data_IF_896813691242
#
_entry.id   IF_896813691242
#
_cell.length_a   1.000
_cell.length_b   1.000
_cell.length_c   1.000
_cell.angle_alpha   90.00
_cell.angle_beta   90.00
_cell.angle_gamma   90.00
#
_symmetry.space_group_name_H-M   'P 1'
#
loop_
_entity.id
_entity.type
_entity.pdbx_description
1 polymer ?
#
# COMPACT_ATOMS: atom_id res chain seq x y z
N UNK A 1 4.41 14.19 13.78
CA UNK A 1 4.14 12.46 13.31
C UNK A 1 3.09 12.57 12.22
N UNK A 2 2.27 13.41 12.36
CA UNK A 2 1.18 14.01 11.32
C UNK A 2 1.13 14.41 9.88
N UNK A 3 2.47 14.73 8.88
CA UNK A 3 2.81 15.31 7.61
C UNK A 3 2.83 14.57 6.83
N UNK A 4 1.82 15.35 6.07
CA UNK A 4 1.37 14.37 4.55
C UNK A 4 2.62 15.34 3.75
N UNK A 5 3.10 14.41 2.82
CA UNK A 5 3.90 14.87 1.08
C UNK A 5 2.68 14.68 0.36
N UNK A 6 2.58 16.16 0.04
CA UNK A 6 1.32 16.49 -0.93
C UNK A 6 2.67 16.99 -2.15
N UNK A 7 3.02 15.69 -3.07
CA UNK A 7 3.71 15.24 -4.10
C UNK A 7 3.49 14.60 -5.49
N UNK A 8 4.13 14.72 -6.48
CA UNK A 8 3.03 14.01 -7.42
C UNK A 8 3.94 12.37 -6.96
N UNK A 9 4.46 12.04 -6.44
CA UNK A 9 5.27 10.90 -5.77
C UNK A 9 4.43 10.14 -5.31
N UNK A 10 3.29 10.83 -4.16
CA UNK A 10 2.03 10.18 -3.90
C UNK A 10 0.94 10.03 -4.86
N UNK A 11 0.93 8.97 -5.46
CA UNK A 11 -0.16 8.39 -6.42
C UNK A 11 -1.48 8.11 -6.35
N UNK A 12 -2.23 9.48 -5.96
CA UNK A 12 -3.84 9.36 -5.95
C UNK A 12 -4.54 8.08 -5.76
N UNK A 13 -5.30 7.68 -5.64
CA UNK A 13 -6.03 6.59 -5.78
C UNK A 13 -7.80 7.28 -6.02
N UNK A 14 -8.21 7.57 -7.25
CA UNK A 14 -9.22 8.68 -7.35
C UNK A 14 -10.47 7.74 -6.46
N UNK A 15 -10.50 6.66 -6.68
CA UNK A 15 -11.44 5.91 -5.98
C UNK A 15 -11.40 5.86 -4.64
N UNK A 16 -10.39 6.20 -4.16
CA UNK A 16 -10.39 5.43 -2.31
C UNK A 16 -10.16 7.01 -1.67
N UNK A 17 -8.87 7.96 -2.21
CA UNK A 17 -8.60 8.85 -2.16
C UNK A 17 -9.32 10.06 -2.17
N UNK A 18 -10.38 10.15 -3.06
CA UNK A 18 -11.12 10.94 -3.08
C UNK A 18 -12.66 10.88 -2.20
N UNK A 19 -13.02 9.59 -1.76
CA UNK A 19 -13.95 9.23 -0.92
C UNK A 19 -13.58 9.26 0.62
N UNK A 20 -12.21 9.35 0.46
CA UNK A 20 -12.09 9.39 2.48
C UNK A 20 -10.77 10.44 2.40
N UNK A 21 -11.73 11.90 2.44
CA UNK A 21 -10.61 13.45 2.51
C UNK A 21 -9.22 13.17 3.16
N UNK A 22 -8.30 13.40 3.06
CA UNK A 22 -7.47 13.05 4.23
C UNK A 22 -7.59 13.80 5.36
N UNK A 23 -7.13 13.09 6.66
CA UNK A 23 -7.11 13.86 8.18
C UNK A 23 -6.70 14.86 8.28
N UNK A 24 -7.45 16.32 8.61
CA UNK A 24 -6.57 17.36 9.23
C UNK A 24 -5.52 17.16 9.90
N UNK A 25 -4.24 17.62 9.69
CA UNK A 25 -2.86 17.69 10.34
C UNK A 25 -3.59 18.47 11.75
N UNK A 26 -3.44 18.00 13.11
CA UNK A 26 -3.29 18.56 14.41
C UNK A 26 -2.16 17.79 15.02
N UNK A 27 -1.13 19.07 15.21
CA UNK A 27 0.17 18.41 16.03
C UNK A 27 -0.35 18.01 17.09
N UNK A 28 -1.22 17.77 17.94
CA UNK A 28 -1.63 17.35 19.28
C UNK A 28 -2.62 16.14 19.17
N UNK A 29 -2.87 15.61 18.00
CA UNK A 29 -4.10 14.41 18.04
C UNK A 29 -3.41 14.11 16.31
N UNK A 30 -2.41 13.06 16.44
CA UNK A 30 -2.23 12.08 15.61
C UNK A 30 -2.79 11.14 15.27
N UNK A 31 -3.61 11.28 13.86
CA UNK A 31 -4.98 10.01 13.65
C UNK A 31 -3.68 9.34 12.50
N UNK A 32 -3.48 8.28 12.62
CA UNK A 32 -2.65 7.23 11.48
C UNK A 32 -3.85 6.67 10.37
N UNK A 33 -3.28 6.99 9.78
CA UNK A 33 -3.42 7.12 7.72
C UNK A 33 -2.61 6.04 7.45
N UNK A 34 -3.27 5.38 5.93
CA UNK A 34 -2.60 5.12 4.95
C UNK A 34 -2.67 5.93 3.60
N UNK A 35 -3.25 6.86 3.90
CA UNK A 35 -3.95 8.26 2.73
C UNK A 35 -2.80 8.43 1.82
N UNK A 36 -2.52 8.23 0.58
CA UNK A 36 -1.12 8.66 -0.33
C UNK A 36 -0.38 9.56 -0.11
N UNK A 37 0.88 9.83 0.43
CA UNK A 37 1.57 10.87 0.84
C UNK A 37 1.77 10.35 2.35
N UNK A 38 1.61 9.54 3.24
CA UNK A 38 1.22 9.88 4.25
C UNK A 38 1.98 8.57 5.67
N UNK A 39 3.04 8.86 6.12
CA UNK A 39 3.73 8.15 7.16
C UNK A 39 3.02 6.67 7.34
N UNK A 40 2.93 5.51 7.26
CA UNK A 40 2.49 4.04 7.11
C UNK A 40 2.04 3.97 8.82
N UNK A 41 1.24 3.40 9.19
CA UNK A 41 0.61 3.34 10.86
C UNK A 41 1.47 2.08 11.07
N UNK A 42 2.30 2.50 12.23
CA UNK A 42 3.18 1.39 13.15
C UNK A 42 2.19 0.54 13.87
N UNK A 43 1.96 -0.94 13.41
CA UNK A 43 1.24 -1.85 14.04
C UNK A 43 1.84 -3.21 14.36
N UNK A 44 1.53 -3.82 15.60
CA UNK A 44 1.99 -4.76 15.89
C UNK A 44 1.44 -5.84 14.37
N UNK A 45 1.78 -7.13 14.52
CA UNK A 45 1.01 -8.36 13.68
C UNK A 45 0.85 -8.97 14.79
N UNK A 46 0.01 -10.30 14.10
CA UNK A 46 -0.79 -11.24 15.11
C UNK A 46 0.64 -12.44 16.01
N UNK A 47 1.94 -11.86 15.19
CA UNK A 47 3.03 -12.84 15.57
C UNK A 47 3.79 -12.19 16.59
N UNK A 48 2.87 -10.76 16.62
CA UNK A 48 4.03 -9.89 17.92
C UNK A 48 5.01 -9.07 17.05
N UNK A 49 5.37 -8.97 15.63
CA UNK A 49 6.32 -8.40 15.02
C UNK A 49 5.59 -6.92 14.16
N UNK A 50 6.63 -6.28 14.35
CA UNK A 50 5.92 -4.84 13.59
C UNK A 50 5.69 -4.79 11.80
N UNK A 51 4.79 -4.66 11.30
CA UNK A 51 4.38 -4.90 10.30
C UNK A 51 5.94 -4.12 9.28
N UNK A 52 6.32 -2.70 9.89
CA UNK A 52 7.68 -2.52 9.34
C UNK A 52 8.79 -3.57 9.32
N UNK A 53 8.91 -4.01 9.88
CA UNK A 53 9.98 -4.98 9.51
C UNK A 53 10.07 -5.92 8.65
N UNK A 54 8.66 -6.47 8.03
CA UNK A 54 8.43 -6.49 7.06
C UNK A 54 9.05 -6.18 5.85
N UNK A 55 8.97 -4.64 5.70
CA UNK A 55 9.55 -3.48 4.78
C UNK A 55 10.53 -4.86 3.78
N UNK A 56 11.01 -4.17 2.56
CA UNK A 56 12.01 -4.37 1.95
C UNK A 56 12.82 -3.19 1.73
N UNK A 57 14.28 -3.79 1.57
CA UNK A 57 14.99 -2.43 0.95
C UNK A 57 14.87 -1.15 0.07
N UNK A 58 14.09 -1.90 -0.90
CA UNK A 58 13.39 -0.59 -1.33
C UNK A 58 11.88 -0.21 -1.31
N UNK A 59 11.12 -0.12 -2.23
CA UNK A 59 9.46 -0.58 -2.49
C UNK A 59 8.77 -1.58 -1.78
N UNK A 60 7.78 -1.71 -0.65
CA UNK A 60 7.19 -2.67 -0.26
C UNK A 60 5.37 -2.83 -0.66
N UNK A 61 5.00 -3.63 -1.36
CA UNK A 61 3.65 -3.58 -1.21
C UNK A 61 3.21 -4.59 -0.44
N UNK A 62 2.56 -4.04 0.32
CA UNK A 62 1.29 -4.77 1.64
C UNK A 62 0.13 -5.14 1.17
N UNK A 63 0.31 -6.43 1.14
CA UNK A 63 -1.70 -6.89 1.36
C UNK A 63 -2.15 -7.80 2.24
N UNK A 64 -2.92 -7.16 2.42
CA UNK A 64 -4.13 -7.75 3.57
C UNK A 64 -4.38 -8.93 3.08
N UNK A 65 -4.97 -10.13 3.26
CA UNK A 65 -5.58 -11.42 3.14
C UNK A 65 -6.52 -11.52 3.87
N UNK A 66 -7.69 -12.33 3.19
CA UNK A 66 -8.59 -12.87 4.68
C UNK A 66 -8.38 -13.92 4.18
N UNK A 67 -8.43 -15.13 5.62
CA UNK A 67 -8.64 -16.79 4.70
C UNK A 67 -9.98 -16.88 4.27
N UNK A 68 -10.59 -16.71 4.41
CA UNK A 68 -12.32 -16.69 4.05
C UNK A 68 -12.41 -16.11 2.61
N UNK A 69 -11.56 -15.50 1.87
CA UNK A 69 -11.47 -14.72 0.82
C UNK A 69 -10.75 -15.53 -0.01
N UNK A 70 -9.57 -16.33 0.29
CA UNK A 70 -8.83 -17.00 -0.29
C UNK A 70 -9.90 -18.12 -0.23
N UNK A 71 -10.68 -18.85 0.12
CA UNK A 71 -11.52 -20.28 0.28
C UNK A 71 -12.62 -20.03 -0.53
N UNK A 72 -12.90 -19.24 -1.06
CA UNK A 72 -14.06 -19.07 -2.14
C UNK A 72 -13.40 -18.94 -3.42
N UNK A 73 -12.07 -19.86 -3.93
CA UNK A 73 -11.80 -20.46 -5.54
C UNK A 73 -10.56 -20.24 -5.65
N UNK A 74 -9.27 -20.14 -4.87
CA UNK A 74 -7.77 -20.49 -5.24
C UNK A 74 -6.94 -20.92 -3.91
N UNK A 75 -6.67 -21.74 -3.85
CA UNK A 75 -5.56 -21.75 -2.46
C UNK A 75 -3.99 -21.38 -2.89
N UNK A 76 -3.95 -20.98 -3.98
CA UNK A 76 -2.48 -20.19 -4.02
C UNK A 76 -2.86 -19.02 -5.60
N UNK A 77 -4.00 -18.56 -5.02
CA UNK A 77 -3.66 -17.38 -6.41
C UNK A 77 -3.31 -16.03 -5.20
N UNK A 78 -2.02 -15.63 -5.55
CA UNK A 78 -1.67 -14.62 -5.74
C UNK A 78 -2.90 -13.34 -5.67
N UNK A 79 -3.15 -12.08 -4.97
CA UNK A 79 -4.49 -10.91 -5.71
C UNK A 79 -3.61 -10.80 -7.06
N UNK A 80 -4.15 -10.63 -8.09
CA UNK A 80 -3.99 -9.88 -9.38
C UNK A 80 -3.36 -8.68 -9.38
N UNK A 81 -4.36 -7.70 -8.85
CA UNK A 81 -3.48 -5.97 -7.90
C UNK A 81 -1.74 -6.50 -8.09
N UNK A 82 -1.90 -7.34 -6.60
CA UNK A 82 -0.17 -7.65 -6.77
C UNK A 82 0.38 -8.23 -7.35
N UNK A 83 0.16 -9.42 -8.15
CA UNK A 83 0.71 -9.92 -9.43
C UNK A 83 1.12 -9.24 -10.80
N UNK A 84 0.41 -8.02 -10.59
CA UNK A 84 0.56 -7.12 -11.44
C UNK A 84 1.32 -5.72 -11.12
N UNK A 85 1.63 -5.66 -9.86
CA UNK A 85 2.98 -4.69 -9.63
C UNK A 85 4.14 -5.83 -9.77
N UNK A 86 4.41 -6.90 -8.95
CA UNK A 86 5.37 -7.54 -9.27
C UNK A 86 6.07 -7.86 -10.67
N UNK A 87 4.94 -7.92 -11.43
CA UNK A 87 5.44 -8.29 -13.04
C UNK A 87 6.26 -6.49 -13.46
N UNK A 88 5.13 -5.84 -13.18
CA UNK A 88 5.58 -4.27 -13.37
C UNK A 88 6.67 -3.88 -13.14
N UNK A 89 6.95 -4.07 -11.98
CA UNK A 89 8.33 -4.17 -10.39
C UNK A 89 9.49 -4.46 -11.58
N UNK A 90 9.24 -5.99 -12.02
CA UNK A 90 10.09 -6.37 -12.80
C UNK A 90 10.23 -6.29 -13.73
N UNK A 91 9.51 -5.72 -14.94
CA UNK A 91 10.13 -5.07 -16.47
C UNK A 91 10.80 -3.56 -16.08
N UNK A 92 10.63 -3.18 -15.14
CA UNK A 92 10.99 -2.13 -15.14
C UNK A 92 12.52 -1.47 -13.96
N UNK A 93 12.60 -3.26 -13.36
CA UNK A 93 13.70 -3.72 -12.66
C UNK A 93 13.82 -2.32 -11.26
N UNK A 94 12.53 -2.67 -10.89
CA UNK A 94 12.24 -1.74 -9.19
C UNK A 94 12.25 -2.31 -8.52
N UNK A 95 13.45 -2.51 -6.95
CA UNK A 95 13.26 -3.09 -6.14
C UNK A 95 11.42 -3.27 -5.26
N UNK A 96 10.84 -3.95 -5.34
CA UNK A 96 9.74 -4.19 -5.43
C UNK A 96 9.48 -5.21 -4.09
N UNK A 97 9.39 -5.83 -2.78
CA UNK A 97 8.96 -6.66 -2.24
C UNK A 97 7.73 -6.90 -1.29
N UNK A 98 6.76 -8.22 -2.09
CA UNK A 98 5.41 -8.54 -1.63
C UNK A 98 5.72 -8.63 -0.74
N UNK A 99 4.52 -7.91 0.40
CA UNK A 99 4.10 -8.26 1.97
C UNK A 99 3.33 -8.96 1.68
N UNK A 100 3.12 -10.02 2.13
CA UNK A 100 1.45 -10.92 2.17
C UNK A 100 0.79 -11.04 3.63
N UNK A 101 0.25 -10.36 4.10
CA UNK A 101 -0.67 -10.29 5.75
C UNK A 101 -1.75 -11.17 5.77
N UNK A 102 -1.52 -12.41 6.12
CA UNK A 102 -2.88 -12.84 6.16
C UNK A 102 -3.46 -13.49 7.47
N UNK A 103 -4.79 -12.91 7.32
CA UNK A 103 -5.92 -12.85 8.74
C UNK A 103 -5.71 -11.51 9.76
N UNK A 104 -4.67 -10.65 9.33
CA UNK A 104 -4.33 -9.79 10.51
C UNK A 104 -5.57 -8.48 10.26
N UNK A 105 -6.77 -9.12 10.95
CA UNK A 105 -7.53 -7.83 11.10
C UNK A 105 -7.54 -7.11 11.45
N UNK A 106 -6.93 -6.77 12.59
CA UNK A 106 -6.37 -5.47 13.46
C UNK A 106 -6.07 -4.57 12.92
N UNK A 107 -4.59 -5.27 11.96
CA UNK A 107 -3.72 -4.00 11.12
C UNK A 107 -4.46 -3.82 10.25
N UNK A 108 -4.97 -4.50 9.09
CA UNK A 108 -5.71 -4.11 8.40
C UNK A 108 -7.17 -3.07 8.64
N UNK A 109 -7.46 -2.90 9.59
CA UNK A 109 -8.50 -2.32 10.02
C UNK A 109 -7.82 -0.65 10.33
N UNK A 110 -6.52 -0.78 11.05
CA UNK A 110 -5.91 0.65 11.11
C UNK A 110 -5.40 1.40 9.84
N UNK A 111 -4.72 0.03 8.93
CA UNK A 111 -4.52 0.47 7.81
C UNK A 111 -5.41 1.10 7.12
N UNK A 112 -6.65 0.63 6.92
CA UNK A 112 -8.08 0.87 6.01
C UNK A 112 -7.75 0.95 4.60
N UNK A 113 -6.76 0.01 4.70
CA UNK A 113 -6.90 -0.64 2.88
C UNK A 113 -6.71 -1.91 2.71
N UNK A 114 -7.19 -2.30 1.75
CA UNK A 114 -6.38 -3.71 1.02
C UNK A 114 -4.89 -4.17 0.73
N UNK A 115 -4.49 -2.84 -0.30
CA UNK A 115 -3.32 -3.25 -0.80
C UNK A 115 -2.83 -1.69 -0.75
N UNK A 116 -1.58 -1.78 -0.21
CA UNK A 116 -0.76 -0.57 0.31
C UNK A 116 0.94 -0.54 -0.66
N UNK A 117 1.18 0.54 -1.59
CA UNK A 117 2.58 0.93 -2.09
C UNK A 117 3.31 1.58 -1.07
N UNK A 118 4.17 1.24 -0.16
CA UNK A 118 5.06 1.62 0.41
C UNK A 118 6.30 2.22 0.30
N UNK A 119 6.81 3.07 0.49
CA UNK A 119 8.40 3.63 0.03
C UNK A 119 9.10 2.94 0.89
N UNK A 120 10.76 3.06 0.69
CA UNK A 120 11.75 3.23 1.49
C UNK A 120 11.97 3.52 3.06
N UNK A 121 11.38 4.83 2.61
CA UNK A 121 10.89 6.31 3.85
C UNK A 121 10.08 6.02 4.79
N UNK A 122 9.03 4.32 4.49
CA UNK A 122 8.22 4.13 5.26
C UNK A 122 6.83 5.25 4.86
N UNK A 123 6.46 5.68 3.94
CA UNK A 123 5.60 6.37 3.33
C UNK A 123 4.57 5.81 2.50
N UNK A 124 2.88 5.65 2.29
CA UNK A 124 2.49 5.35 1.83
C UNK A 124 2.64 5.89 0.01
N UNK A 125 3.14 5.31 -0.74
CA UNK A 125 2.95 6.20 -2.12
C UNK A 125 1.44 6.04 -3.16
N UNK A 126 1.04 4.51 -2.46
CA UNK A 126 -0.37 4.89 -3.24
C UNK A 126 -1.08 3.43 -2.33
N UNK A 127 -2.67 3.00 -2.09
CA UNK A 127 -3.19 2.23 -1.94
C UNK A 127 -4.74 2.11 -2.35
N UNK A 128 -5.06 0.78 -2.16
CA UNK A 128 -6.85 0.20 -3.21
C UNK A 128 -7.65 -0.37 -1.58
N UNK A 129 -8.34 -0.33 -2.07
CA UNK A 129 -9.53 -1.32 -1.16
C UNK A 129 -9.98 -2.33 -2.23
N UNK A 130 -9.33 -2.65 -2.98
CA UNK A 130 -9.35 -3.72 -3.81
C UNK A 130 -8.14 -4.63 -3.90
N UNK A 131 -8.22 -6.44 -4.10
CA UNK A 131 -7.78 -7.12 -4.55
C UNK A 131 -7.46 -7.43 -5.83
N UNK A 132 -8.44 -7.16 -6.82
CA UNK A 132 -9.38 -7.81 -7.71
C UNK A 132 -9.03 -6.69 -9.02
N UNK A 133 -9.14 -5.51 -8.78
CA UNK A 133 -8.46 -4.57 -10.20
C UNK A 133 -7.80 -3.84 -10.17
N UNK A 134 -6.44 -3.57 -10.72
CA UNK A 134 -5.80 -2.44 -10.20
C UNK A 134 -5.05 -2.11 -11.57
N UNK A 135 -6.41 -1.37 -12.64
CA UNK A 135 -5.73 -0.68 -14.05
C UNK A 135 -4.50 0.20 -13.77
N UNK A 136 -3.95 0.18 -14.48
CA UNK A 136 -2.49 1.45 -14.42
C UNK A 136 -1.44 0.59 -13.16
N UNK A 137 -1.10 -0.49 -12.79
CA UNK A 137 0.09 -0.57 -12.00
C UNK A 137 1.30 -0.52 -12.22
N UNK A 138 1.78 -0.61 -13.43
CA UNK A 138 3.30 -0.07 -14.13
C UNK A 138 3.01 1.63 -14.11
N UNK A 139 2.11 2.19 -14.64
CA UNK A 139 2.30 3.88 -14.08
C UNK A 139 2.14 4.42 -13.02
N UNK A 140 1.90 3.37 -11.77
CA UNK A 140 1.65 3.90 -10.25
C UNK A 140 3.22 3.68 -9.81
N UNK A 141 3.68 2.54 -10.18
CA UNK A 141 5.12 2.38 -10.03
C UNK A 141 6.12 3.53 -10.74
N UNK A 142 6.21 3.53 -12.09
CA UNK A 142 6.62 4.92 -12.40
C UNK A 142 6.47 6.07 -11.75
N UNK A 143 5.18 6.32 -11.43
CA UNK A 143 4.89 7.83 -11.15
C UNK A 143 5.88 7.93 -9.30
N UNK A 144 5.53 6.84 -9.05
CA UNK A 144 5.97 6.44 -7.98
C UNK A 144 7.66 6.78 -7.25
N UNK A 145 8.20 6.31 -8.81
CA UNK A 145 9.86 6.46 -8.86
C UNK A 145 10.28 7.68 -9.50
N UNK A 146 9.19 8.51 -9.87
CA UNK A 146 9.73 9.73 -10.31
C UNK A 146 9.45 9.88 -11.82
N UNK A 147 9.19 8.68 -12.39
CA UNK A 147 9.47 8.32 -13.80
C UNK A 147 7.90 8.51 -14.57
N UNK A 148 8.21 10.69 -14.52
CA UNK A 148 7.15 11.22 -15.23
C UNK A 148 7.20 10.59 -17.03
N UNK A 149 6.67 10.08 -17.36
CA UNK A 149 6.36 10.27 -18.96
C UNK A 149 5.88 11.72 -18.96
N UNK A 150 5.83 12.56 -20.21
CA UNK A 150 5.08 13.15 -20.60
C UNK A 150 3.90 12.83 -21.06
N UNK A 151 2.64 13.39 -20.55
CA UNK A 151 1.28 13.27 -21.18
C UNK A 151 0.96 13.62 -23.03
#
# INVERSE_FOLDING_TARGET
MGHRYESRLAVLNEQVDVEKAAPQFDPRNYIPTTFSGSRVPHVALSDGSAISDGFGKGFTMVAFLQKEAVAAGDQCQVPIALASFEEAARQHSIPLKGLRLMNEIHASRIWDACLVLVRPDGFSAWRSGSLDKVHNASQVLLQAIGHTSPL
#
